data_IF_678932697512
#
_entry.id   IF_678932697512
#
_cell.length_a   1.000
_cell.length_b   1.000
_cell.length_c   1.000
_cell.angle_alpha   90.00
_cell.angle_beta   90.00
_cell.angle_gamma   90.00
#
_symmetry.space_group_name_H-M   'P 1'
#
loop_
_entity.id
_entity.type
_entity.pdbx_description
1 polymer ?
#
# COMPACT_ATOMS: atom_id res chain seq x y z
N UNK A 1 -0.65 8.93 -8.12
CA UNK A 1 -0.33 8.92 -6.60
C UNK A 1 -0.05 7.83 -6.81
N UNK A 2 1.77 7.95 -6.56
CA UNK A 2 2.82 6.86 -6.76
C UNK A 2 3.86 7.07 -6.82
N UNK A 3 4.01 8.33 -7.62
CA UNK A 3 5.59 8.80 -7.70
C UNK A 3 6.54 8.90 -7.19
N UNK A 4 6.34 9.60 -5.98
CA UNK A 4 7.68 9.41 -5.00
C UNK A 4 7.86 8.18 -4.53
N UNK A 5 7.10 7.19 -4.47
CA UNK A 5 7.48 5.92 -4.27
C UNK A 5 8.17 4.91 -5.12
N UNK A 6 7.50 4.90 -6.59
CA UNK A 6 8.25 4.57 -7.28
C UNK A 6 10.19 5.20 -7.53
N UNK A 7 9.47 6.48 -6.88
CA UNK A 7 11.25 7.23 -7.61
C UNK A 7 12.26 7.08 -6.37
N UNK A 8 11.68 6.28 -4.95
CA UNK A 8 12.28 6.47 -4.27
C UNK A 8 12.71 4.68 -4.20
N UNK A 9 11.98 3.55 -4.86
CA UNK A 9 12.32 2.56 -5.25
C UNK A 9 13.52 2.39 -6.59
N UNK A 10 13.59 3.36 -7.44
CA UNK A 10 14.15 3.42 -8.63
C UNK A 10 15.56 3.94 -8.02
N UNK A 11 15.61 4.43 -7.08
CA UNK A 11 16.90 5.44 -6.25
C UNK A 11 17.75 3.91 -5.50
N UNK A 12 16.75 3.38 -4.58
CA UNK A 12 17.56 1.81 -4.03
C UNK A 12 17.73 1.31 -4.93
N UNK A 13 18.78 1.52 -5.89
CA UNK A 13 18.97 0.57 -6.84
C UNK A 13 20.61 -0.62 -5.89
N UNK A 14 21.12 -1.95 -6.19
CA UNK A 14 21.96 -2.38 -6.10
C UNK A 14 23.31 -1.60 -6.35
N UNK A 15 23.45 -1.12 -7.45
CA UNK A 15 24.44 -0.05 -7.83
C UNK A 15 24.89 1.19 -7.07
N UNK A 16 23.59 1.85 -6.52
CA UNK A 16 24.08 2.88 -5.90
C UNK A 16 24.31 2.52 -4.31
N UNK A 17 24.46 1.16 -3.96
CA UNK A 17 25.21 0.43 -2.89
C UNK A 17 26.79 0.10 -3.11
N UNK A 18 26.74 -0.15 -4.16
CA UNK A 18 28.06 -0.99 -4.31
C UNK A 18 29.08 0.37 -4.71
N UNK A 19 28.45 1.36 -4.89
CA UNK A 19 29.33 2.69 -4.89
C UNK A 19 29.55 3.15 -3.69
N UNK A 20 29.34 2.91 -2.82
CA UNK A 20 29.24 3.85 -1.28
C UNK A 20 30.15 2.41 -0.97
N UNK A 21 30.06 1.65 -1.12
CA UNK A 21 30.75 0.27 -0.45
C UNK A 21 32.04 0.19 -0.87
N UNK A 22 32.50 0.67 -2.00
CA UNK A 22 33.70 0.76 -2.66
C UNK A 22 34.41 1.87 -1.85
N UNK A 23 33.97 3.02 -1.78
CA UNK A 23 34.16 4.61 -1.55
C UNK A 23 35.09 3.75 0.02
N UNK A 24 34.36 3.19 0.95
CA UNK A 24 34.44 2.29 2.31
C UNK A 24 35.93 1.40 2.54
N UNK A 25 35.82 0.69 1.68
CA UNK A 25 37.22 0.07 1.40
C UNK A 25 38.39 0.53 1.11
N UNK A 26 38.83 2.21 1.07
CA UNK A 26 39.45 3.04 0.40
C UNK A 26 40.80 2.96 2.26
N UNK A 27 40.21 2.73 3.08
CA UNK A 27 41.12 2.85 4.11
C UNK A 27 42.13 1.91 4.46
N UNK A 28 42.11 1.01 4.32
CA UNK A 28 43.06 -0.13 4.53
C UNK A 28 43.01 -1.00 6.23
N UNK A 29 44.08 -1.21 6.70
CA UNK A 29 43.75 -2.30 8.04
C UNK A 29 43.69 -1.63 8.92
N UNK A 30 44.06 -0.50 9.19
CA UNK A 30 43.67 0.57 10.72
C UNK A 30 42.47 1.09 10.44
N UNK A 31 41.39 1.24 9.04
CA UNK A 31 40.66 1.71 9.58
C UNK A 31 39.15 0.27 9.21
N UNK A 32 39.80 -0.68 9.02
CA UNK A 32 38.67 -1.79 8.34
C UNK A 32 37.55 -1.85 9.04
N UNK A 33 37.87 -1.85 10.46
CA UNK A 33 36.39 -2.05 12.00
C UNK A 33 35.65 -1.26 11.57
N UNK A 34 35.90 0.25 11.27
CA UNK A 34 35.10 1.61 10.88
C UNK A 34 34.72 1.37 9.88
N UNK A 35 35.44 1.05 8.01
CA UNK A 35 34.88 0.71 7.12
C UNK A 35 33.61 -0.41 7.20
N UNK A 36 33.36 -1.60 8.00
CA UNK A 36 32.71 -2.55 8.29
C UNK A 36 31.67 -2.07 9.20
N UNK A 37 31.55 -1.23 10.39
CA UNK A 37 30.48 -1.19 10.59
C UNK A 37 29.73 0.63 10.15
N UNK A 38 30.43 0.96 8.55
CA UNK A 38 29.83 1.70 8.15
C UNK A 38 29.01 1.05 6.76
N UNK A 39 29.69 -0.17 6.47
CA UNK A 39 28.78 -0.82 5.46
C UNK A 39 28.11 -1.60 6.48
N UNK A 40 27.71 -2.41 7.49
CA UNK A 40 26.68 -2.52 7.91
C UNK A 40 25.19 -1.68 8.36
N UNK A 41 25.95 -0.17 8.70
CA UNK A 41 24.70 0.69 9.00
C UNK A 41 24.26 0.85 7.58
N UNK A 42 24.69 1.07 6.36
CA UNK A 42 24.00 1.18 5.15
C UNK A 42 23.26 -0.15 4.54
N UNK A 43 23.93 -1.02 4.77
CA UNK A 43 23.12 -2.47 4.62
C UNK A 43 21.59 -2.95 5.50
N UNK A 44 21.67 -1.99 6.84
CA UNK A 44 20.46 -1.47 7.68
C UNK A 44 19.84 -0.43 6.92
N UNK A 45 20.57 0.44 6.74
CA UNK A 45 19.46 1.35 6.02
C UNK A 45 18.34 1.08 4.53
N UNK A 46 19.23 0.60 3.79
CA UNK A 46 18.90 0.05 2.69
C UNK A 46 17.34 -1.23 2.99
N UNK A 47 17.58 -2.28 3.58
CA UNK A 47 16.76 -2.48 4.73
C UNK A 47 15.26 -1.94 4.65
N UNK A 48 15.78 -0.97 5.51
CA UNK A 48 14.31 0.15 6.25
C UNK A 48 14.21 1.19 5.16
N UNK A 49 14.62 1.83 4.20
CA UNK A 49 14.29 1.99 2.84
C UNK A 49 13.03 1.21 1.62
N UNK A 50 13.87 -0.36 1.67
CA UNK A 50 12.98 -1.51 0.77
C UNK A 50 11.59 -1.55 1.71
N UNK A 51 11.36 -1.70 2.85
CA UNK A 51 10.42 -1.78 3.82
C UNK A 51 9.33 -0.47 3.43
N UNK A 52 10.08 0.45 3.95
CA UNK A 52 8.97 1.70 3.20
C UNK A 52 8.63 1.83 1.99
N UNK A 53 9.40 1.51 0.95
CA UNK A 53 8.84 1.24 -0.26
C UNK A 53 7.61 0.28 -0.42
N UNK A 54 7.94 -1.02 0.84
CA UNK A 54 6.87 -2.04 0.26
C UNK A 54 5.52 -1.48 1.02
N UNK A 55 5.47 -0.84 2.43
CA UNK A 55 4.88 -0.48 2.76
C UNK A 55 3.98 0.67 1.92
N UNK A 56 5.00 1.54 1.79
CA UNK A 56 3.92 2.70 0.45
C UNK A 56 3.23 1.99 -0.80
N UNK A 57 3.75 0.79 -1.30
CA UNK A 57 3.28 0.32 -2.32
C UNK A 57 2.17 -0.52 -1.86
N UNK A 58 1.81 -1.19 -0.95
CA UNK A 58 0.75 -1.52 0.12
C UNK A 58 -0.23 -0.86 0.50
N UNK A 59 -0.19 0.29 0.69
CA UNK A 59 -0.94 1.56 1.18
C UNK A 59 -1.73 1.84 -0.06
N UNK A 60 -1.02 2.59 -1.30
CA UNK A 60 -1.60 2.46 -2.35
C UNK A 60 -2.63 1.21 -3.37
N UNK A 61 -2.03 0.18 -3.10
CA UNK A 61 -3.06 -0.44 -3.76
C UNK A 61 -3.92 -1.22 -2.68
N UNK A 62 -4.23 -1.22 -1.31
CA UNK A 62 -5.08 -1.16 -0.51
C UNK A 62 -5.79 -0.02 -0.27
N UNK A 63 -5.91 0.85 -0.97
CA UNK A 63 -6.38 2.25 -0.87
C UNK A 63 -7.08 2.56 -2.29
N UNK A 64 -6.62 1.84 -3.34
CA UNK A 64 -7.26 1.68 -4.46
C UNK A 64 -8.07 0.91 -4.67
N UNK A 65 -8.12 -0.44 -4.36
CA UNK A 65 -8.77 -1.43 -3.89
C UNK A 65 -10.20 -1.19 -3.14
N UNK A 66 -9.44 -0.13 -1.69
CA UNK A 66 -11.07 0.11 -1.30
C UNK A 66 -12.11 0.87 -1.49
N UNK A 67 -11.46 2.10 -2.75
CA UNK A 67 -12.14 2.69 -3.61
C UNK A 67 -13.54 1.70 -4.54
N UNK A 68 -12.40 0.41 -5.14
CA UNK A 68 -13.26 0.33 -5.83
C UNK A 68 -14.23 -0.62 -5.07
N UNK A 69 -14.07 -1.73 -4.33
CA UNK A 69 -14.79 -1.89 -3.56
C UNK A 69 -16.28 -1.45 -2.83
N UNK A 70 -15.56 -0.25 -2.67
CA UNK A 70 -16.85 1.06 -2.06
C UNK A 70 -17.54 1.05 -3.34
N UNK A 71 -16.85 1.16 -4.70
CA UNK A 71 -18.25 1.33 -5.65
C UNK A 71 -18.91 0.55 -6.11
N UNK A 72 -18.23 -0.47 -5.77
CA UNK A 72 -19.13 -1.79 -6.34
C UNK A 72 -20.38 -2.46 -5.20
N UNK A 73 -19.92 -2.37 -3.51
CA UNK A 73 -20.51 -2.39 -2.82
C UNK A 73 -22.02 -1.02 -2.98
N UNK A 74 -21.87 -0.19 -3.87
CA UNK A 74 -22.79 0.77 -3.70
C UNK A 74 -23.87 0.68 -4.85
N UNK A 75 -22.91 -0.02 -5.88
CA UNK A 75 -23.79 -0.56 -6.93
C UNK A 75 -24.54 -2.15 -6.71
N UNK A 76 -24.14 -2.95 -5.68
CA UNK A 76 -24.91 -3.77 -5.31
C UNK A 76 -25.66 -3.66 -4.83
N UNK A 77 -25.48 -2.72 -3.32
CA UNK A 77 -26.53 -2.05 -2.85
C UNK A 77 -27.99 -1.82 -3.19
N UNK A 78 -27.72 -0.58 -4.41
CA UNK A 78 -28.71 -0.04 -5.42
C UNK A 78 -29.51 -1.15 -6.09
N UNK A 79 -29.07 -2.13 -6.53
CA UNK A 79 -29.27 -3.19 -7.56
C UNK A 79 -30.34 -3.67 -6.50
N UNK A 80 -29.62 -4.42 -4.99
CA UNK A 80 -30.72 -4.77 -4.31
C UNK A 80 -31.65 -4.05 -3.80
N UNK A 81 -31.69 -3.10 -3.52
CA UNK A 81 -33.20 -2.46 -3.20
C UNK A 81 -34.10 -1.97 -3.81
N UNK A 82 -33.78 -2.04 -5.21
CA UNK A 82 -34.02 -1.95 -6.44
C UNK A 82 -35.55 -3.50 -7.00
N UNK A 83 -34.36 -4.49 -6.46
CA UNK A 83 -35.19 -5.66 -6.44
C UNK A 83 -36.13 -6.30 -5.57
N UNK A 84 -35.56 -5.39 -4.21
CA UNK A 84 -36.85 -5.77 -3.14
C UNK A 84 -38.26 -4.82 -3.46
N UNK A 85 -37.79 -3.63 -4.08
CA UNK A 85 -38.83 -2.56 -4.57
C UNK A 85 -39.61 -3.05 -4.97
N UNK A 86 -39.55 -3.78 -6.08
CA UNK A 86 -40.20 -4.71 -7.04
C UNK A 86 -40.82 -5.95 -6.51
N UNK A 87 -40.41 -6.50 -5.61
CA UNK A 87 -40.66 -8.02 -4.50
C UNK A 87 -41.78 -7.26 -3.80
N UNK A 88 -41.30 -6.43 -2.81
CA UNK A 88 -42.08 -5.56 -1.91
C UNK A 88 -43.83 -4.55 -3.19
N UNK A 89 -43.62 -3.92 -4.01
CA UNK A 89 -44.75 -3.45 -4.33
C UNK A 89 -45.54 -4.50 -4.87
N UNK A 90 -45.26 -5.60 -5.25
CA UNK A 90 -46.00 -6.89 -5.56
C UNK A 90 -47.06 -7.61 -4.60
N UNK A 91 -46.20 -8.09 -3.04
CA UNK A 91 -46.36 -8.60 -2.11
C UNK A 91 -47.01 -7.58 -1.01
N UNK A 92 -46.94 -6.57 -0.59
CA UNK A 92 -46.78 -5.02 0.06
C UNK A 92 -45.87 -5.21 1.47
N UNK A 93 -45.43 -6.62 1.61
CA UNK A 93 -44.02 -6.35 2.16
C UNK A 93 -43.08 -5.61 2.13
N UNK A 94 -43.35 -4.75 3.05
CA UNK A 94 -42.32 -3.44 3.34
C UNK A 94 -40.86 -3.70 4.61
N UNK A 95 -40.89 -4.69 5.26
CA UNK A 95 -40.10 -5.19 6.38
C UNK A 95 -38.60 -5.24 6.11
N UNK A 96 -37.78 -5.83 4.57
CA UNK A 96 -36.80 -5.57 4.06
C UNK A 96 -36.39 -4.01 4.12
N UNK A 97 -37.37 -3.12 4.14
CA UNK A 97 -36.94 -1.54 3.99
C UNK A 97 -36.98 -0.64 5.31
N UNK A 98 -37.87 -1.50 6.22
CA UNK A 98 -37.79 -1.04 7.59
C UNK A 98 -35.98 -1.62 8.58
N UNK A 99 -35.69 -2.69 8.24
CA UNK A 99 -34.65 -3.35 8.29
C UNK A 99 -32.90 -2.69 7.89
N UNK A 100 -32.94 -2.47 6.72
CA UNK A 100 -31.69 -2.03 5.96
C UNK A 100 -31.81 -0.68 5.26
N UNK A 101 -33.16 0.36 4.97
CA UNK A 101 -33.55 1.46 4.40
C UNK A 101 -33.25 2.42 5.73
N UNK A 102 -33.14 3.84 5.42
CA UNK A 102 -32.91 4.99 5.95
C UNK A 102 -34.25 5.15 7.40
N UNK A 103 -33.76 5.07 8.44
CA UNK A 103 -34.43 4.81 9.46
C UNK A 103 -34.77 6.75 9.98
N UNK A 104 -34.18 7.54 9.50
CA UNK A 104 -34.53 8.86 10.32
C UNK A 104 -33.37 9.12 10.70
#
# INVERSE_FOLDING_TARGET
>A
MGGDVDRLGAAVTEDSLQVVMGGVAWGGELTQPVSTAVGDILIEQQKKLQEIVSRGTAAIVGVSNAVIAYSNGQEEMAATFQTELFSSAESGDLSYFALNGYQG
#
